data_IF_540804961813
#
_entry.id   IF_540804961813
#
_cell.length_a   1.000
_cell.length_b   1.000
_cell.length_c   1.000
_cell.angle_alpha   90.00
_cell.angle_beta   90.00
_cell.angle_gamma   90.00
#
_symmetry.space_group_name_H-M   'P 1'
#
loop_
_entity.id
_entity.type
_entity.pdbx_description
1 polymer ?
#
# COMPACT_ATOMS: atom_id res chain seq x y z
N UNK A 1 -31.41 0.34 -7.97
CA UNK A 1 -30.29 1.17 -7.26
C UNK A 1 -29.89 0.64 -6.26
N UNK A 2 -28.64 -0.41 -6.19
CA UNK A 2 -27.90 -1.26 -5.68
C UNK A 2 -26.62 -0.24 -5.89
N UNK A 3 -26.57 0.10 -4.65
CA UNK A 3 -25.04 0.36 -4.44
C UNK A 3 -24.08 -0.66 -4.14
N UNK A 4 -23.35 -0.49 -5.30
CA UNK A 4 -22.04 -0.85 -5.66
C UNK A 4 -20.87 -0.19 -4.14
N UNK A 5 -21.28 -0.31 -3.33
CA UNK A 5 -19.90 -0.39 -2.69
C UNK A 5 -18.50 -0.62 -3.16
N UNK A 6 -17.48 -0.19 -3.31
CA UNK A 6 -16.53 -0.55 -3.97
C UNK A 6 -15.88 -1.40 -3.10
N UNK A 7 -15.87 -2.32 -3.71
CA UNK A 7 -15.17 -3.62 -3.22
C UNK A 7 -13.62 -3.54 -3.08
N UNK A 8 -13.29 -2.23 -1.92
CA UNK A 8 -11.82 -2.42 -1.82
C UNK A 8 -11.37 -3.41 -1.40
N UNK A 9 -11.21 -4.73 -2.83
CA UNK A 9 -10.05 -5.64 -2.34
C UNK A 9 -9.15 -5.31 -3.00
N UNK A 10 -7.77 -4.56 -2.20
CA UNK A 10 -6.16 -5.00 -2.96
C UNK A 10 -6.50 -6.02 -2.85
N UNK A 11 -5.87 -6.88 -3.91
CA UNK A 11 -6.07 -8.21 -4.07
C UNK A 11 -4.71 -8.73 -3.98
N UNK A 12 -4.55 -10.28 -3.05
CA UNK A 12 -3.62 -10.65 -2.98
C UNK A 12 -2.74 -11.07 -3.66
N UNK A 13 -1.26 -11.58 -3.51
CA UNK A 13 -1.33 -13.04 -2.66
C UNK A 13 -0.78 -12.69 -1.27
N UNK A 14 -0.57 -13.78 -0.92
CA UNK A 14 -0.32 -13.86 0.64
C UNK A 14 1.09 -14.49 0.23
N UNK A 15 1.92 -13.44 0.05
CA UNK A 15 3.70 -13.58 -0.20
C UNK A 15 4.37 -13.51 0.74
N UNK A 16 5.14 -14.78 1.44
CA UNK A 16 5.55 -14.83 2.91
C UNK A 16 6.50 -14.08 3.52
N UNK A 17 6.38 -12.80 2.67
CA UNK A 17 7.27 -11.85 3.13
C UNK A 17 6.95 -10.24 3.50
N UNK A 18 7.81 -9.48 3.43
CA UNK A 18 7.87 -8.04 3.99
C UNK A 18 6.88 -6.72 3.01
N UNK A 19 6.95 -7.59 2.08
CA UNK A 19 6.08 -6.89 0.70
C UNK A 19 5.13 -6.20 1.01
N UNK A 20 3.87 -7.38 1.27
CA UNK A 20 2.33 -6.92 1.12
C UNK A 20 2.22 -6.10 2.55
N UNK A 21 3.00 -6.10 3.57
CA UNK A 21 2.82 -5.52 4.59
C UNK A 21 3.60 -4.06 4.51
N UNK A 22 4.38 -3.90 3.70
CA UNK A 22 4.77 -2.63 3.33
C UNK A 22 3.87 -1.67 1.93
N UNK A 23 3.54 -2.77 1.48
CA UNK A 23 2.30 -2.14 0.49
C UNK A 23 0.84 -1.97 1.00
N UNK A 24 0.41 -2.67 2.36
CA UNK A 24 -0.95 -1.88 3.24
C UNK A 24 -0.56 -0.77 4.13
N UNK A 25 0.61 -0.67 4.77
CA UNK A 25 1.28 0.21 5.39
C UNK A 25 0.93 1.61 4.41
N UNK A 26 1.89 1.79 3.58
CA UNK A 26 1.90 2.54 2.22
C UNK A 26 0.69 2.97 1.41
N UNK A 27 -0.43 2.07 1.22
CA UNK A 27 -1.22 2.30 0.73
C UNK A 27 -2.79 3.28 1.91
N UNK A 28 -2.27 2.64 3.24
CA UNK A 28 -3.01 3.06 4.31
C UNK A 28 -2.74 4.40 4.23
N UNK A 29 -1.23 4.85 4.85
CA UNK A 29 -1.19 6.33 4.99
C UNK A 29 -0.98 6.81 3.66
N UNK A 30 -1.16 6.37 3.02
CA UNK A 30 -0.91 7.39 1.16
C UNK A 30 -2.11 7.94 1.22
N UNK A 31 -3.55 6.99 1.35
CA UNK A 31 -4.80 7.51 1.58
C UNK A 31 -4.97 8.50 1.89
N UNK A 32 -4.58 8.14 3.67
CA UNK A 32 -4.83 9.03 4.75
C UNK A 32 -3.99 10.51 4.57
N UNK A 33 -3.17 10.81 3.44
CA UNK A 33 -2.58 11.86 3.41
C UNK A 33 -3.07 12.30 1.96
N UNK A 34 -3.52 11.64 0.86
CA UNK A 34 -4.23 12.14 0.00
C UNK A 34 -5.73 12.72 0.24
N UNK A 35 -6.21 12.14 1.61
CA UNK A 35 -7.61 12.87 1.54
C UNK A 35 -7.29 14.36 2.89
N UNK A 36 -6.07 14.26 3.54
CA UNK A 36 -5.41 15.18 4.05
C UNK A 36 -5.44 16.79 3.09
N UNK A 37 -4.15 16.22 1.32
CA UNK A 37 -3.93 17.60 0.56
C UNK A 37 -5.16 17.62 -0.35
N UNK A 38 -6.44 16.88 0.07
CA UNK A 38 -7.34 16.48 -1.24
C UNK A 38 -6.99 16.08 -2.76
N UNK A 39 -5.65 15.76 -2.23
CA UNK A 39 -5.11 15.46 -3.43
C UNK A 39 -5.00 13.10 -3.54
N UNK A 40 -6.24 12.74 -3.49
CA UNK A 40 -6.64 11.31 -3.01
C UNK A 40 -5.49 10.67 -4.27
N UNK A 41 -5.34 10.42 -5.39
CA UNK A 41 -4.58 10.51 -6.59
C UNK A 41 -2.81 10.74 -6.55
N UNK A 42 -2.52 11.37 -5.84
CA UNK A 42 -1.02 11.58 -5.33
C UNK A 42 -1.05 11.06 -3.87
N UNK A 43 -1.81 10.98 -3.16
CA UNK A 43 -1.36 10.26 -1.79
C UNK A 43 -1.69 9.20 -2.15
N UNK A 44 -2.35 8.11 -2.76
CA UNK A 44 -1.92 6.56 -3.13
C UNK A 44 -0.99 6.70 -4.42
N UNK A 45 -0.37 7.35 -4.77
CA UNK A 45 0.87 7.29 -5.82
C UNK A 45 1.67 7.24 -4.80
N UNK A 46 2.14 7.87 -4.16
CA UNK A 46 3.07 8.08 -2.70
C UNK A 46 2.97 7.16 -2.31
N UNK A 47 1.90 7.13 -1.38
CA UNK A 47 2.29 5.68 -0.23
C UNK A 47 2.30 4.37 -0.61
N UNK A 48 1.54 4.29 -2.21
CA UNK A 48 1.73 2.62 -2.36
C UNK A 48 3.01 2.47 -3.09
N UNK A 49 4.13 3.42 -3.57
CA UNK A 49 5.68 3.81 -4.47
C UNK A 49 6.34 3.70 -2.74
N UNK A 50 6.00 4.52 -1.83
CA UNK A 50 6.83 3.88 -0.20
C UNK A 50 6.54 3.00 -0.07
N UNK A 51 5.51 2.69 0.20
CA UNK A 51 5.17 1.04 0.96
C UNK A 51 5.74 -0.12 0.00
N UNK A 52 6.21 -0.40 -1.28
CA UNK A 52 6.93 -1.09 -1.73
C UNK A 52 8.58 -0.94 -1.64
N UNK A 53 9.01 0.47 -2.10
CA UNK A 53 9.73 0.53 -2.01
C UNK A 53 10.86 0.00 -0.11
N UNK A 54 9.72 0.47 1.00
CA UNK A 54 10.09 0.11 2.30
C UNK A 54 9.76 -1.75 2.22
N UNK A 55 8.64 -2.15 1.62
CA UNK A 55 8.47 -3.65 1.78
C UNK A 55 9.64 -4.50 1.26
N UNK A 56 9.94 -3.87 -0.03
CA UNK A 56 11.36 -4.36 -1.05
C UNK A 56 12.82 -4.70 0.18
N UNK A 57 12.81 -3.19 0.33
CA UNK A 57 14.54 -3.00 0.80
C UNK A 57 14.51 -3.82 2.44
N UNK A 58 13.21 -4.34 3.21
CA UNK A 58 12.94 -5.01 4.19
C UNK A 58 12.90 -5.86 4.37
N UNK A 59 12.14 -6.56 3.05
CA UNK A 59 12.33 -8.08 2.47
C UNK A 59 13.50 -8.53 2.03
N UNK A 60 14.37 -7.62 1.18
CA UNK A 60 15.70 -7.81 0.96
C UNK A 60 16.53 -8.05 2.02
N UNK A 61 16.50 -7.04 2.99
CA UNK A 61 17.37 -6.87 3.84
C UNK A 61 17.22 -8.15 5.39
N UNK A 62 15.94 -8.52 5.01
CA UNK A 62 15.92 -10.13 5.81
C UNK A 62 16.56 -11.51 5.32
N UNK A 63 16.43 -11.09 4.03
CA UNK A 63 17.13 -12.60 2.62
C UNK A 63 18.40 -12.65 3.03
N UNK A 64 19.35 -11.57 3.43
CA UNK A 64 20.25 -11.44 3.51
C UNK A 64 21.70 -11.31 4.95
N UNK A 65 20.22 -11.65 6.00
CA UNK A 65 20.93 -12.36 6.65
C UNK A 65 20.11 -13.96 7.71
#
# INVERSE_FOLDING_TARGET
MTEQGEEDKPGGPAATGMLPIGLAVGAGVGTAFGVLTGNLSLGIALGTGLGVAIGAAAGNARRQR
#
